data_IF_787623938836
#
_entry.id   IF_787623938836
#
_cell.length_a   1.000
_cell.length_b   1.000
_cell.length_c   1.000
_cell.angle_alpha   90.00
_cell.angle_beta   90.00
_cell.angle_gamma   90.00
#
_symmetry.space_group_name_H-M   'P 1'
#
loop_
_entity.id
_entity.type
_entity.pdbx_description
1 polymer ?
#
# COMPACT_ATOMS: atom_id res chain seq x y z
N UNK A 1 0.40 21.99 1.50
CA UNK A 1 1.30 20.82 1.31
C UNK A 1 1.11 20.05 2.18
N UNK A 2 0.20 19.04 2.18
CA UNK A 2 0.34 17.81 3.39
C UNK A 2 1.57 17.04 3.11
N UNK A 3 2.00 16.05 4.45
CA UNK A 3 3.14 15.58 4.67
C UNK A 3 2.34 14.31 4.01
N UNK A 4 2.77 13.19 3.25
CA UNK A 4 2.25 11.79 3.30
C UNK A 4 2.82 11.11 4.59
N UNK A 5 2.13 10.55 5.14
CA UNK A 5 2.12 10.26 6.88
C UNK A 5 1.80 8.63 6.81
N UNK A 6 1.39 8.15 5.58
CA UNK A 6 1.40 6.94 6.22
C UNK A 6 1.68 5.87 4.63
N UNK A 7 3.25 5.48 5.54
CA UNK A 7 4.05 4.76 4.77
C UNK A 7 4.32 3.87 5.92
N UNK A 8 4.43 2.10 6.26
CA UNK A 8 4.69 1.25 6.82
C UNK A 8 5.87 1.31 6.17
N UNK A 9 5.99 0.76 4.91
CA UNK A 9 7.74 1.14 4.62
C UNK A 9 8.52 -0.24 4.56
N UNK A 10 7.34 -1.66 5.18
CA UNK A 10 8.31 -2.73 5.42
C UNK A 10 8.86 -3.72 4.19
N UNK A 11 8.44 -3.12 2.92
CA UNK A 11 8.94 -3.72 1.79
C UNK A 11 8.13 -4.70 1.21
N UNK A 12 7.21 -4.64 1.83
CA UNK A 12 5.67 -5.89 1.49
C UNK A 12 4.82 -5.69 1.34
N UNK A 13 3.12 -6.01 2.20
CA UNK A 13 1.95 -5.78 1.81
C UNK A 13 1.88 -3.48 2.35
N UNK A 14 2.91 -2.96 3.26
CA UNK A 14 3.21 -1.79 4.17
C UNK A 14 3.95 -1.10 3.03
N UNK A 15 4.17 -1.10 1.79
CA UNK A 15 4.80 -0.51 0.98
C UNK A 15 5.96 -0.07 0.38
N UNK A 16 6.52 0.48 -0.25
CA UNK A 16 8.24 0.94 0.12
C UNK A 16 9.33 -0.04 -0.01
N UNK A 17 10.18 0.88 0.62
CA UNK A 17 11.56 0.22 0.44
C UNK A 17 12.21 -0.42 1.84
N UNK A 18 12.25 -1.31 1.41
CA UNK A 18 13.33 -1.80 2.96
C UNK A 18 14.46 -2.61 2.30
N UNK A 19 15.56 -2.30 3.11
CA UNK A 19 17.16 -2.39 2.24
C UNK A 19 18.01 -3.82 3.67
N UNK A 20 17.66 -3.21 4.58
CA UNK A 20 17.89 -4.50 5.89
C UNK A 20 19.31 -3.87 5.97
N UNK A 21 19.82 -2.85 5.85
CA UNK A 21 21.36 -2.65 5.98
C UNK A 21 22.20 -3.17 4.98
N UNK A 22 21.76 -4.08 4.17
CA UNK A 22 22.56 -4.69 2.98
C UNK A 22 23.37 -3.95 2.10
N UNK A 23 24.70 -4.11 2.20
CA UNK A 23 25.43 -3.25 1.03
C UNK A 23 25.25 -3.14 -0.49
N UNK A 24 24.54 -4.12 -0.91
CA UNK A 24 24.10 -4.52 -2.21
C UNK A 24 22.66 -3.78 -2.32
N UNK A 25 21.33 -4.00 -1.41
CA UNK A 25 20.08 -3.59 -1.81
C UNK A 25 20.06 -2.21 -2.32
N UNK A 26 20.90 -1.18 -2.22
CA UNK A 26 20.82 0.22 -3.06
C UNK A 26 20.78 -0.31 -4.62
N UNK A 27 22.14 -0.52 -4.91
CA UNK A 27 22.30 -1.10 -5.97
C UNK A 27 21.30 -2.03 -6.80
N UNK A 28 20.37 -2.97 -6.21
CA UNK A 28 19.75 -4.02 -6.71
C UNK A 28 18.38 -3.16 -6.91
N UNK A 29 18.20 -1.90 -5.91
CA UNK A 29 17.07 -1.11 -6.24
C UNK A 29 16.68 -0.44 -6.88
N UNK A 30 17.68 -0.04 -7.26
CA UNK A 30 18.16 0.94 -8.61
C UNK A 30 17.94 0.61 -9.80
N UNK A 31 18.52 -1.09 -10.16
CA UNK A 31 18.06 -1.80 -11.41
C UNK A 31 16.95 -1.99 -11.66
N UNK A 32 16.03 -2.44 -10.49
CA UNK A 32 14.36 -2.74 -10.43
C UNK A 32 14.04 -1.11 -11.09
N UNK A 33 14.23 -0.24 -10.58
CA UNK A 33 14.22 1.33 -10.85
C UNK A 33 14.20 0.81 -12.93
N UNK A 34 15.37 1.13 -12.85
CA UNK A 34 15.38 0.78 -14.21
C UNK A 34 14.53 -0.06 -15.19
N UNK A 35 14.54 -1.59 -14.55
CA UNK A 35 13.47 -2.22 -15.02
C UNK A 35 12.05 -1.59 -15.10
N UNK A 36 12.06 -0.78 -14.23
CA UNK A 36 10.45 -0.26 -13.93
C UNK A 36 10.17 0.76 -15.56
N UNK A 37 11.35 1.40 -15.47
CA UNK A 37 11.48 2.47 -16.66
C UNK A 37 11.27 1.56 -17.81
N UNK A 38 11.49 0.95 -18.15
CA UNK A 38 11.84 0.22 -19.45
C UNK A 38 10.37 -0.32 -19.98
N UNK A 39 9.33 -0.23 -18.57
CA UNK A 39 8.06 -0.70 -19.07
C UNK A 39 7.06 0.27 -19.73
N UNK A 40 8.15 1.28 -19.78
CA UNK A 40 6.91 2.51 -20.10
C UNK A 40 6.54 3.48 -18.70
N UNK A 41 7.16 3.12 -17.87
CA UNK A 41 6.25 3.56 -16.25
C UNK A 41 5.44 3.12 -16.04
N UNK A 42 5.04 1.83 -17.11
CA UNK A 42 3.43 1.49 -16.63
C UNK A 42 3.52 0.49 -15.15
N UNK A 43 4.57 -0.31 -15.26
CA UNK A 43 5.10 -1.29 -14.74
C UNK A 43 5.89 -0.65 -13.20
N UNK A 44 5.11 -0.10 -12.06
CA UNK A 44 6.07 0.59 -11.02
C UNK A 44 6.29 -0.24 -9.80
N UNK A 45 6.96 -0.21 -8.77
CA UNK A 45 7.25 -0.57 -7.91
C UNK A 45 6.41 -0.33 -6.51
N UNK A 46 5.44 -0.97 -6.62
CA UNK A 46 4.76 -0.81 -5.08
C UNK A 46 5.37 -1.15 -3.80
N UNK A 47 6.24 -2.43 -3.64
CA UNK A 47 7.16 -2.53 -2.90
C UNK A 47 8.53 -3.07 -3.34
N UNK A 48 9.82 -2.91 -1.97
CA UNK A 48 10.72 -3.67 -2.80
C UNK A 48 11.50 -3.87 -1.31
N UNK A 49 11.65 -5.37 -1.24
CA UNK A 49 12.41 -5.64 -0.10
C UNK A 49 14.16 -6.29 -0.41
N UNK A 50 15.03 -5.91 0.02
CA UNK A 50 16.44 -7.09 0.37
C UNK A 50 17.08 -7.43 1.73
N UNK A 51 17.14 -8.41 1.33
CA UNK A 51 17.19 -9.05 2.73
C UNK A 51 18.60 -9.35 3.11
N UNK A 52 19.66 -10.06 4.34
CA UNK A 52 20.85 -10.27 4.79
C UNK A 52 21.05 -11.65 4.31
N UNK A 53 19.47 -12.50 3.87
CA UNK A 53 19.48 -13.77 3.24
C UNK A 53 19.94 -14.28 1.69
N UNK A 54 20.61 -12.80 1.31
CA UNK A 54 20.42 -13.03 -0.53
C UNK A 54 18.93 -13.23 -1.15
N UNK A 55 17.66 -12.21 -0.56
CA UNK A 55 16.71 -12.62 -1.02
C UNK A 55 16.32 -11.47 -1.66
N UNK A 56 15.70 -11.56 -3.01
CA UNK A 56 15.08 -9.58 -3.24
C UNK A 56 13.58 -10.28 -2.98
N UNK A 57 12.68 -9.51 -2.77
CA UNK A 57 11.14 -9.17 -2.79
C UNK A 57 10.87 -7.91 -4.06
N UNK A 58 10.14 -7.99 -5.11
CA UNK A 58 9.67 -7.00 -5.37
C UNK A 58 8.06 -6.88 -5.74
N UNK A 59 7.42 -6.70 -5.20
CA UNK A 59 6.19 -6.18 -5.53
C UNK A 59 5.67 -4.97 -6.72
N UNK A 60 5.10 -5.32 -7.86
CA UNK A 60 4.56 -5.00 -9.00
C UNK A 60 3.26 -4.24 -9.20
N UNK A 61 2.98 -2.62 -9.18
CA UNK A 61 1.89 -2.20 -10.00
C UNK A 61 1.57 -1.83 -11.12
N UNK A 62 0.62 -2.14 -11.90
CA UNK A 62 0.39 -1.86 -13.41
C UNK A 62 -0.61 -0.51 -13.15
N UNK A 63 -0.31 0.30 -13.78
CA UNK A 63 -0.68 1.64 -13.42
C UNK A 63 -1.95 2.11 -14.57
N UNK A 64 -1.54 1.39 -16.01
CA UNK A 64 -2.99 1.33 -17.02
C UNK A 64 -4.12 1.22 -16.25
N UNK A 65 -3.60 0.07 -15.30
CA UNK A 65 -5.21 -0.75 -14.55
C UNK A 65 -5.70 0.18 -13.40
N UNK A 66 -7.13 -0.46 -13.52
CA UNK A 66 -7.72 0.68 -12.03
C UNK A 66 -7.08 0.69 -10.57
N UNK A 67 -6.77 -0.68 -10.48
CA UNK A 67 -6.64 -1.16 -9.20
C UNK A 67 -5.17 -1.64 -8.77
N UNK A 68 -3.80 -1.80 -10.07
CA UNK A 68 -2.55 -1.85 -9.88
C UNK A 68 -2.48 -3.05 -10.25
N UNK A 69 -2.90 -3.85 -10.81
CA UNK A 69 -2.92 -5.44 -10.63
C UNK A 69 -2.39 -5.40 -11.97
N UNK A 70 -1.00 -6.00 -12.21
CA UNK A 70 -0.17 -6.80 -13.05
C UNK A 70 -0.52 -8.18 -13.67
N UNK A 71 -0.42 -8.46 -14.77
CA UNK A 71 -0.90 -10.19 -15.54
C UNK A 71 -0.15 -10.79 -14.75
N UNK A 72 -0.05 -12.02 -14.98
CA UNK A 72 1.12 -13.07 -14.57
C UNK A 72 2.36 -12.91 -15.84
N UNK A 73 1.44 -12.64 -17.25
CA UNK A 73 2.30 -11.97 -18.34
C UNK A 73 3.26 -11.07 -18.12
N UNK A 74 2.92 -9.69 -17.26
CA UNK A 74 3.55 -8.73 -17.16
C UNK A 74 4.30 -9.47 -16.15
N UNK A 75 4.02 -10.14 -14.72
CA UNK A 75 4.94 -10.08 -13.84
C UNK A 75 6.30 -11.02 -14.25
N UNK A 76 6.15 -11.86 -15.02
CA UNK A 76 6.91 -13.05 -16.04
C UNK A 76 8.04 -11.72 -16.81
N UNK A 77 7.82 -10.68 -17.61
CA UNK A 77 8.50 -9.95 -18.62
C UNK A 77 9.01 -9.21 -17.51
N UNK A 78 8.84 -8.55 -16.31
CA UNK A 78 9.68 -7.82 -15.30
C UNK A 78 10.18 -8.71 -14.59
N UNK A 79 9.96 -10.28 -14.12
CA UNK A 79 10.90 -11.05 -13.88
C UNK A 79 12.40 -10.91 -14.39
N UNK A 80 12.17 -11.77 -15.85
CA UNK A 80 13.03 -11.86 -16.68
C UNK A 80 14.35 -10.43 -17.10
N UNK A 81 13.27 -9.34 -17.19
CA UNK A 81 13.99 -8.31 -17.36
C UNK A 81 14.97 -8.22 -16.02
N UNK A 82 14.36 -8.01 -14.84
CA UNK A 82 15.51 -7.85 -13.82
C UNK A 82 16.55 -8.70 -13.31
N UNK A 83 15.89 -10.30 -13.55
CA UNK A 83 16.81 -10.68 -13.48
C UNK A 83 17.98 -10.59 -14.42
N UNK A 84 18.04 -10.45 -15.63
CA UNK A 84 19.13 -9.91 -16.88
C UNK A 84 20.31 -8.91 -16.00
N UNK A 85 19.54 -8.02 -15.43
CA UNK A 85 20.20 -6.89 -14.55
C UNK A 85 21.13 -7.26 -13.85
N UNK A 86 20.73 -8.57 -13.10
CA UNK A 86 20.80 -8.98 -11.83
C UNK A 86 22.15 -9.58 -12.05
N UNK A 87 21.81 -10.66 -13.16
CA UNK A 87 22.94 -11.50 -13.72
C UNK A 87 24.29 -10.55 -14.30
N UNK A 88 24.36 -9.56 -14.67
CA UNK A 88 25.22 -8.12 -15.38
C UNK A 88 26.05 -8.11 -14.22
N UNK A 89 25.18 -7.20 -13.01
CA UNK A 89 25.68 -6.97 -11.72
C UNK A 89 26.43 -7.98 -10.87
N UNK A 90 26.15 -8.92 -10.88
CA UNK A 90 26.89 -10.09 -10.19
C UNK A 90 27.87 -10.63 -10.55
N UNK A 91 27.94 -10.63 -12.11
CA UNK A 91 29.33 -10.86 -13.36
C UNK A 91 30.02 -9.68 -12.54
N UNK A 92 29.92 -8.50 -12.13
CA UNK A 92 30.44 -7.30 -12.49
C UNK A 92 30.80 -6.92 -10.65
N UNK A 93 30.39 -8.24 -9.75
CA UNK A 93 30.52 -8.11 -8.19
C UNK A 93 30.07 -6.76 -7.87
N UNK A 94 28.96 -6.23 -8.02
CA UNK A 94 28.21 -5.13 -8.00
C UNK A 94 27.20 -5.39 -6.97
N UNK A 95 26.45 -7.12 -7.01
CA UNK A 95 25.84 -7.61 -6.04
C UNK A 95 26.35 -8.87 -5.54
N UNK A 96 26.03 -9.48 -4.32
CA UNK A 96 26.63 -10.50 -4.28
C UNK A 96 25.85 -12.07 -5.41
N UNK A 97 27.04 -13.29 -5.18
CA UNK A 97 26.30 -14.53 -6.02
C UNK A 97 25.38 -14.93 -5.51
N UNK A 98 24.18 -16.02 -6.38
CA UNK A 98 23.37 -16.51 -5.84
C UNK A 98 22.14 -15.56 -5.00
N UNK A 99 21.76 -14.48 -5.75
CA UNK A 99 20.61 -13.76 -5.01
C UNK A 99 19.55 -14.72 -5.89
N UNK A 100 18.16 -14.62 -4.73
CA UNK A 100 17.06 -15.19 -5.02
C UNK A 100 16.16 -13.89 -5.14
N UNK A 101 15.26 -13.79 -6.01
CA UNK A 101 14.54 -13.30 -6.82
C UNK A 101 12.85 -13.59 -6.73
N UNK A 102 11.92 -13.02 -5.87
CA UNK A 102 10.51 -13.12 -6.27
C UNK A 102 10.05 -11.75 -6.75
N UNK A 103 9.28 -11.62 -7.79
CA UNK A 103 8.66 -10.78 -8.05
C UNK A 103 6.92 -11.25 -8.39
N UNK A 104 5.99 -10.36 -7.69
CA UNK A 104 4.65 -10.31 -6.88
C UNK A 104 4.08 -9.29 -7.50
N UNK A 105 2.50 -9.42 -7.09
CA UNK A 105 1.73 -7.83 -6.87
C UNK A 105 1.53 -7.68 -5.68
N UNK A 106 1.20 -6.30 -5.41
CA UNK A 106 0.61 -5.85 -3.88
C UNK A 106 -0.24 -7.09 -3.09
N UNK A 107 -1.14 -7.59 -3.73
CA UNK A 107 -2.31 -8.51 -3.18
C UNK A 107 -3.74 -7.17 -2.96
N UNK A 108 -4.07 -7.49 -2.37
CA UNK A 108 -5.26 -7.15 -1.66
C UNK A 108 -5.74 -6.22 -0.34
N UNK A 109 -4.54 -6.53 0.40
CA UNK A 109 -4.37 -5.79 1.58
C UNK A 109 -3.66 -4.75 1.61
N UNK A 110 -3.14 -4.36 0.28
CA UNK A 110 -2.09 -3.09 0.14
C UNK A 110 -2.60 -1.93 1.06
N UNK A 111 -1.88 -1.19 1.59
CA UNK A 111 -1.45 0.15 1.88
C UNK A 111 -2.27 1.58 0.99
N UNK A 112 -2.72 1.99 1.19
CA UNK A 112 -2.97 3.21 0.38
C UNK A 112 -2.27 4.44 1.04
N UNK A 113 -1.77 4.84 -0.09
CA UNK A 113 -1.02 6.10 0.00
C UNK A 113 -1.64 7.38 0.29
N UNK A 114 -1.94 8.11 1.03
CA UNK A 114 -2.97 9.34 1.50
C UNK A 114 -2.04 10.53 1.11
N UNK A 115 -2.00 11.60 0.19
CA UNK A 115 -3.90 11.14 -0.34
C UNK A 115 -3.48 10.29 -1.74
N UNK A 116 -2.39 10.18 -2.68
CA UNK A 116 -2.35 9.86 -3.88
C UNK A 116 -3.07 8.65 -4.57
N UNK A 117 -3.25 7.70 -3.20
CA UNK A 117 -3.70 6.73 -3.50
C UNK A 117 -5.58 6.59 -3.36
N UNK A 118 -5.61 7.21 -2.64
CA UNK A 118 -7.04 7.59 -2.62
C UNK A 118 -8.16 7.82 -3.73
N UNK A 119 -7.86 8.79 -5.11
CA UNK A 119 -8.77 8.96 -5.73
C UNK A 119 -9.15 7.60 -6.45
N UNK A 120 -8.05 6.46 -6.49
CA UNK A 120 -7.62 5.16 -7.17
C UNK A 120 -8.41 4.59 -6.47
N UNK A 121 -8.49 3.79 -5.43
CA UNK A 121 -9.41 3.37 -4.42
C UNK A 121 -10.68 3.62 -3.86
N UNK A 122 -11.12 4.78 -3.81
CA UNK A 122 -12.45 5.67 -3.71
C UNK A 122 -13.87 4.53 -3.28
N UNK A 123 -13.49 3.54 -4.45
CA UNK A 123 -14.85 2.80 -4.33
C UNK A 123 -14.50 1.85 -3.44
N UNK A 124 -13.43 1.13 -2.73
CA UNK A 124 -13.56 0.45 -2.19
C UNK A 124 -13.43 0.66 -0.93
N UNK A 125 -13.67 -0.43 0.03
CA UNK A 125 -13.39 -0.37 1.47
C UNK A 125 -12.47 -0.42 1.87
N UNK A 126 -11.79 0.75 2.93
CA UNK A 126 -10.58 0.35 3.58
C UNK A 126 -11.01 -0.21 4.87
N UNK A 127 -9.77 -0.60 5.26
CA UNK A 127 -9.86 -0.83 7.15
C UNK A 127 -8.75 0.63 7.22
N UNK A 128 -9.24 1.17 8.39
CA UNK A 128 -8.45 2.62 8.70
C UNK A 128 -8.10 2.29 10.13
N UNK A 129 -6.75 2.83 10.23
CA UNK A 129 -6.15 2.87 12.02
C UNK A 129 -6.20 4.64 11.70
N UNK A 130 -6.84 5.03 12.94
CA UNK A 130 -6.49 6.84 13.13
C UNK A 130 -6.13 7.07 14.81
N UNK A 131 -6.11 8.11 15.13
CA UNK A 131 -6.01 9.07 16.46
C UNK A 131 -6.43 10.13 16.18
N UNK A 132 -7.52 10.22 17.29
CA UNK A 132 -8.29 11.39 18.02
C UNK A 132 -7.71 12.02 18.96
N UNK A 133 -6.78 13.32 18.99
CA UNK A 133 -7.09 13.76 20.22
C UNK A 133 -8.49 14.95 20.89
N UNK A 134 -8.76 14.47 22.20
CA UNK A 134 -9.83 14.98 22.72
C UNK A 134 -9.56 16.25 23.14
N UNK A 135 -10.60 17.24 23.50
CA UNK A 135 -10.69 18.51 23.21
C UNK A 135 -10.25 18.87 24.69
N UNK A 136 -10.28 18.14 25.66
CA UNK A 136 -9.33 17.68 27.35
C UNK A 136 -7.66 17.46 26.89
N UNK A 137 -7.26 17.56 25.52
CA UNK A 137 -5.42 17.58 24.94
C UNK A 137 -4.95 16.50 25.75
N UNK A 138 -4.90 15.96 26.81
CA UNK A 138 -4.36 14.98 28.02
C UNK A 138 -4.35 13.42 27.50
N UNK A 139 -5.40 13.20 26.96
CA UNK A 139 -5.88 11.77 26.36
C UNK A 139 -5.72 11.42 24.72
N UNK A 140 -5.34 10.76 24.34
CA UNK A 140 -4.86 10.54 22.71
C UNK A 140 -5.73 9.52 22.66
N UNK A 141 -6.76 9.10 21.87
CA UNK A 141 -7.76 8.21 21.72
C UNK A 141 -7.53 7.56 20.35
N UNK A 142 -6.71 6.07 20.50
CA UNK A 142 -6.74 5.25 18.79
C UNK A 142 -8.46 4.88 18.42
N UNK A 143 -8.70 4.53 17.14
CA UNK A 143 -9.91 4.27 16.84
C UNK A 143 -9.53 3.59 15.37
N UNK A 144 -10.53 2.46 15.15
CA UNK A 144 -10.04 1.38 13.92
C UNK A 144 -11.47 1.05 13.46
N UNK A 145 -11.54 0.83 12.09
CA UNK A 145 -12.76 -0.07 11.74
C UNK A 145 -12.82 0.11 9.94
N UNK A 146 -13.68 -0.60 9.53
CA UNK A 146 -14.12 -0.86 8.19
C UNK A 146 -14.60 0.16 7.35
N UNK A 147 -13.76 1.25 6.74
CA UNK A 147 -14.64 2.49 6.31
C UNK A 147 -14.97 2.70 4.76
N UNK A 148 -15.99 3.18 4.16
CA UNK A 148 -15.86 3.93 2.62
C UNK A 148 -15.39 5.25 2.48
N UNK A 149 -14.70 5.27 2.12
CA UNK A 149 -14.38 7.17 1.46
C UNK A 149 -15.64 7.79 1.42
N UNK A 150 -15.67 8.96 1.68
CA UNK A 150 -17.03 9.93 1.18
C UNK A 150 -16.35 11.13 0.40
N UNK A 151 -15.47 11.47 1.05
CA UNK A 151 -14.83 12.68 0.78
C UNK A 151 -13.75 12.89 0.86
N UNK A 152 -12.74 13.21 -0.16
CA UNK A 152 -10.96 14.01 0.40
C UNK A 152 -11.10 15.57 0.32
N UNK A 153 -9.95 16.13 0.78
CA UNK A 153 -9.79 17.47 0.78
C UNK A 153 -8.63 17.67 0.82
N UNK A 154 -7.70 18.16 -0.28
CA UNK A 154 -6.28 18.12 -0.36
C UNK A 154 -5.41 19.06 0.21
N UNK A 155 -6.59 20.50 0.00
CA UNK A 155 -5.93 21.66 1.00
C UNK A 155 -6.20 21.65 2.26
N UNK A 156 -7.36 21.18 2.78
CA UNK A 156 -7.57 20.98 4.77
C UNK A 156 -6.72 19.86 4.86
N UNK A 157 -6.23 18.96 3.84
CA UNK A 157 -5.35 17.80 4.81
C UNK A 157 -6.34 16.94 5.06
N UNK A 158 -8.03 16.17 4.87
CA UNK A 158 -9.10 15.72 5.26
C UNK A 158 -9.29 14.94 4.85
N UNK A 159 -9.68 13.86 5.47
CA UNK A 159 -10.80 12.68 5.25
C UNK A 159 -11.73 12.54 5.62
N UNK A 160 -13.31 12.43 5.07
CA UNK A 160 -14.38 12.20 5.48
C UNK A 160 -14.91 10.89 5.16
N UNK A 161 -14.99 9.88 6.15
CA UNK A 161 -15.59 8.46 5.84
C UNK A 161 -16.72 7.99 6.35
N UNK A 162 -17.53 6.70 5.91
CA UNK A 162 -18.71 6.54 6.20
C UNK A 162 -18.22 5.23 6.41
N UNK A 163 -19.38 4.28 7.14
CA UNK A 163 -19.49 2.81 7.77
C UNK A 163 -19.37 2.18 6.30
N UNK A 164 -18.52 0.99 5.96
CA UNK A 164 -18.44 0.30 4.98
C UNK A 164 -19.76 -0.54 5.11
N UNK A 165 -20.51 -1.07 4.22
CA UNK A 165 -21.66 -1.98 4.11
C UNK A 165 -21.35 -3.47 3.83
N UNK A 166 -20.41 -4.00 4.92
CA UNK A 166 -19.83 -4.96 4.66
C UNK A 166 -20.08 -5.95 6.49
N UNK A 167 -19.62 -7.06 5.85
CA UNK A 167 -20.47 -8.22 7.07
C UNK A 167 -20.09 -8.06 8.19
N UNK A 168 -18.91 -7.71 8.73
CA UNK A 168 -18.47 -7.39 9.89
C UNK A 168 -19.07 -6.04 11.08
N UNK A 169 -19.38 -4.94 9.84
CA UNK A 169 -20.01 -3.68 10.27
C UNK A 169 -21.21 -4.25 10.86
N UNK A 170 -21.87 -4.89 9.73
CA UNK A 170 -23.94 -5.65 9.88
C UNK A 170 -23.70 -6.18 10.86
N UNK A 171 -22.79 -7.38 11.18
CA UNK A 171 -22.99 -8.07 12.52
C UNK A 171 -22.94 -7.39 13.80
N UNK A 172 -22.72 -6.18 14.09
CA UNK A 172 -22.87 -5.55 14.94
C UNK A 172 -24.38 -5.29 14.96
N UNK A 173 -24.87 -5.17 14.31
CA UNK A 173 -26.53 -5.14 14.57
C UNK A 173 -27.34 -6.35 14.53
N UNK A 174 -27.09 -7.64 14.37
CA UNK A 174 -27.65 -8.95 13.95
C UNK A 174 -27.21 -9.46 12.71
N UNK A 175 -26.91 -10.75 12.26
CA UNK A 175 -26.45 -11.56 11.32
C UNK A 175 -27.55 -11.40 10.28
N UNK A 176 -26.71 -10.68 9.35
CA UNK A 176 -27.83 -10.74 8.20
C UNK A 176 -28.27 -9.44 7.67
N UNK A 177 -28.59 -8.51 8.70
CA UNK A 177 -29.27 -7.32 8.52
C UNK A 177 -28.48 -6.00 7.82
N UNK A 178 -28.97 -5.34 7.10
CA UNK A 178 -28.72 -4.00 5.97
C UNK A 178 -27.92 -3.22 7.57
N UNK A 179 -27.48 -2.36 7.46
CA UNK A 179 -26.92 -1.48 8.01
C UNK A 179 -27.90 -0.03 8.13
N UNK A 180 -28.16 0.53 9.53
CA UNK A 180 -29.67 1.30 9.94
C UNK A 180 -29.43 2.64 9.55
N UNK A 181 -30.16 3.22 9.63
CA UNK A 181 -30.41 4.63 9.06
C UNK A 181 -29.46 5.47 9.91
N UNK A 182 -28.82 5.21 10.87
CA UNK A 182 -27.91 6.13 11.77
C UNK A 182 -26.56 5.60 11.33
N UNK A 183 -26.32 4.45 11.21
CA UNK A 183 -25.10 3.78 10.84
C UNK A 183 -24.89 4.22 9.33
N UNK A 184 -25.62 4.56 7.73
CA UNK A 184 -25.22 4.96 6.99
C UNK A 184 -25.13 6.15 6.67
N UNK A 185 -26.11 7.10 7.64
CA UNK A 185 -25.92 8.53 7.94
C UNK A 185 -24.27 9.01 8.89
N UNK A 186 -24.00 8.30 9.83
CA UNK A 186 -22.47 7.85 9.88
C UNK A 186 -21.14 8.74 9.75
N UNK A 187 -20.88 9.89 9.85
CA UNK A 187 -19.61 10.23 9.48
C UNK A 187 -18.32 10.27 10.37
N UNK A 188 -16.88 10.04 9.95
CA UNK A 188 -15.82 10.13 10.71
C UNK A 188 -15.38 11.41 9.94
N UNK A 189 -14.83 12.74 10.24
CA UNK A 189 -13.44 13.71 9.90
C UNK A 189 -12.36 13.11 10.43
N UNK A 190 -11.04 12.98 9.85
CA UNK A 190 -10.07 12.67 10.07
C UNK A 190 -9.05 13.46 9.27
N UNK A 191 -8.07 14.83 9.64
CA UNK A 191 -6.70 15.15 9.23
C UNK A 191 -5.91 13.89 8.73
N UNK A 192 -4.84 14.14 7.45
CA UNK A 192 -4.32 13.41 7.16
C UNK A 192 -3.29 12.87 7.88
N UNK A 193 -2.84 13.59 9.23
CA UNK A 193 -1.79 13.03 9.76
C UNK A 193 -2.04 12.50 11.22
N UNK A 194 -3.59 12.18 10.72
CA UNK A 194 -4.35 11.58 12.04
C UNK A 194 -4.38 10.19 12.13
N UNK A 195 -4.69 9.99 10.53
CA UNK A 195 -4.34 8.45 10.08
C UNK A 195 -2.74 7.95 10.42
N UNK A 196 -3.15 6.39 10.74
CA UNK A 196 -1.90 5.52 11.18
C UNK A 196 -2.04 4.49 10.59
N UNK A 197 -2.83 3.89 9.85
CA UNK A 197 -3.08 2.95 8.58
C UNK A 197 -4.20 3.32 7.89
N UNK A 198 -3.64 3.12 6.40
CA UNK A 198 -5.40 2.80 5.71
C UNK A 198 -5.04 1.74 4.52
N UNK A 199 -5.85 0.78 4.52
CA UNK A 199 -5.53 -0.63 3.36
C UNK A 199 -6.80 -0.74 2.91
N UNK A 200 -6.55 -1.70 1.46
CA UNK A 200 -7.84 -2.08 1.52
C UNK A 200 -8.24 -3.11 2.01
N UNK A 201 -9.66 -3.26 2.23
CA UNK A 201 -10.58 -4.27 3.43
C UNK A 201 -10.81 -5.50 2.14
N UNK A 202 -10.62 -6.99 2.44
CA UNK A 202 -11.13 -7.87 1.62
C UNK A 202 -12.44 -8.36 2.35
N UNK A 203 -13.05 -9.09 2.17
CA UNK A 203 -13.56 -10.19 3.09
C UNK A 203 -13.18 -11.32 2.63
N UNK A 204 -12.32 -11.45 3.28
CA UNK A 204 -12.00 -12.89 3.25
C UNK A 204 -12.67 -14.19 3.99
#
# INVERSE_FOLDING_TARGET
>A
MCIDILEVGDGGAGGGVSLAGTWWGKEALALAEEVSASFDGDLKIYAFKATANLEIRVRIEKMSTRYGSPTIDDIEAYTIAYRAKLDDAESAGRIPKNVSLEVSSPGVERVIRVPDDLERFKERSMYVRYVMTSEDAATTQEGDGVFRLISYDVDLCECTWGIADVKINRQQTGKGRPLSKKQREWRLQTPFESLKLVRVYSEC
#
